data_IF_749874980616
#
_entry.id   IF_749874980616
#
_cell.length_a   1.000
_cell.length_b   1.000
_cell.length_c   1.000
_cell.angle_alpha   90.00
_cell.angle_beta   90.00
_cell.angle_gamma   90.00
#
_symmetry.space_group_name_H-M   'P 1'
#
loop_
_entity.id
_entity.type
_entity.pdbx_description
1 polymer ?
#
# COMPACT_ATOMS: atom_id res chain seq x y z
N UNK A 1 -3.95 1.01 21.85
CA UNK A 1 -3.80 2.14 20.54
C UNK A 1 -2.69 2.01 20.47
N UNK A 2 -2.17 2.47 18.87
CA UNK A 2 -0.82 2.44 18.23
C UNK A 2 -0.52 3.97 17.49
N UNK A 3 0.28 4.17 17.84
CA UNK A 3 0.74 5.53 16.77
C UNK A 3 1.73 4.91 15.33
N UNK A 4 1.15 5.94 14.43
CA UNK A 4 1.05 5.75 13.35
C UNK A 4 1.09 7.50 12.47
N UNK A 5 1.49 7.17 11.05
CA UNK A 5 1.14 8.41 10.17
C UNK A 5 0.80 7.87 8.59
N UNK A 6 0.37 8.63 7.99
CA UNK A 6 -0.16 8.55 6.44
C UNK A 6 1.00 8.47 5.52
N UNK A 7 1.63 7.35 4.97
CA UNK A 7 2.73 7.74 3.75
C UNK A 7 1.71 8.31 2.59
N UNK A 8 0.92 9.08 2.63
CA UNK A 8 0.70 9.39 1.06
C UNK A 8 1.06 10.95 1.09
N UNK A 9 1.37 11.48 -0.40
CA UNK A 9 1.65 12.93 -0.67
C UNK A 9 1.28 13.65 -0.64
N UNK A 10 1.51 14.44 0.49
CA UNK A 10 -0.17 15.63 1.16
C UNK A 10 0.42 16.56 2.26
N UNK A 11 1.65 16.24 2.29
CA UNK A 11 2.39 17.73 3.10
C UNK A 11 1.91 17.29 4.42
N UNK A 12 0.96 16.55 4.73
CA UNK A 12 0.53 16.53 6.04
C UNK A 12 1.63 16.22 7.60
N UNK A 13 2.03 14.86 7.70
CA UNK A 13 2.37 14.23 7.86
C UNK A 13 1.89 14.59 9.33
N UNK A 14 0.47 13.87 9.48
CA UNK A 14 0.07 13.96 10.60
C UNK A 14 0.16 13.04 11.35
N UNK A 15 0.10 13.00 12.94
CA UNK A 15 0.84 11.33 13.86
C UNK A 15 -1.09 11.15 14.46
N UNK A 16 -1.25 10.44 14.37
CA UNK A 16 -2.31 9.08 14.38
C UNK A 16 -2.17 8.33 15.68
N UNK A 17 -3.81 7.87 16.51
CA UNK A 17 -3.73 7.06 17.41
C UNK A 17 -4.44 5.67 16.43
N UNK A 18 -4.29 5.05 16.70
CA UNK A 18 -4.46 3.92 15.54
C UNK A 18 -5.31 2.90 16.77
N UNK A 19 -6.38 2.45 16.95
CA UNK A 19 -7.24 1.89 17.85
C UNK A 19 -7.71 0.60 17.27
N UNK A 20 -7.24 -0.11 18.23
CA UNK A 20 -7.12 -1.55 17.95
C UNK A 20 -8.37 -2.16 18.86
N UNK A 21 -9.27 -3.20 18.37
CA UNK A 21 -10.55 -3.12 19.28
C UNK A 21 -10.56 -4.67 19.01
N UNK A 22 -10.63 -6.07 19.57
CA UNK A 22 -10.95 -7.45 19.33
C UNK A 22 -10.54 -7.61 18.05
N UNK A 23 -8.66 -7.58 17.90
CA UNK A 23 -7.90 -7.65 17.33
C UNK A 23 -7.56 -7.33 15.62
N UNK A 24 -8.66 -6.39 15.71
CA UNK A 24 -8.66 -5.82 14.17
C UNK A 24 -8.61 -4.35 14.61
N UNK A 25 -7.77 -3.28 13.39
CA UNK A 25 -7.59 -1.57 13.61
C UNK A 25 -9.64 -1.54 12.83
N UNK A 26 -9.78 -0.63 14.03
CA UNK A 26 -11.49 -0.13 13.92
C UNK A 26 -11.34 1.69 13.17
N UNK A 27 -10.94 2.45 13.89
CA UNK A 27 -10.86 3.85 13.62
C UNK A 27 -9.73 4.46 13.97
N UNK A 28 -9.37 5.47 13.64
CA UNK A 28 -8.22 6.37 13.77
C UNK A 28 -8.58 7.67 14.30
N UNK A 29 -7.73 8.22 15.02
CA UNK A 29 -8.08 9.82 15.50
C UNK A 29 -6.50 10.43 15.75
N UNK A 30 -6.65 12.10 15.62
CA UNK A 30 -5.33 12.46 15.85
C UNK A 30 -4.53 12.31 17.09
N UNK A 31 -3.31 12.23 17.06
CA UNK A 31 -2.36 12.61 18.23
C UNK A 31 -2.41 13.96 18.16
N UNK A 32 -1.90 14.44 19.68
CA UNK A 32 -2.11 15.70 20.34
C UNK A 32 -1.04 15.87 21.18
N UNK A 33 0.51 15.51 20.71
CA UNK A 33 1.66 15.34 21.53
C UNK A 33 2.79 15.50 21.05
N UNK A 34 2.68 16.51 20.08
CA UNK A 34 3.96 17.26 19.40
C UNK A 34 4.27 17.71 20.26
N UNK A 35 5.64 18.03 19.98
CA UNK A 35 6.71 19.05 20.94
C UNK A 35 5.67 20.64 20.86
N UNK A 36 5.63 21.31 21.71
CA UNK A 36 5.57 22.47 21.73
C UNK A 36 5.89 23.41 21.02
N UNK A 37 5.99 24.67 20.20
CA UNK A 37 6.35 25.45 19.93
C UNK A 37 6.87 26.48 20.07
N UNK A 38 6.27 26.69 21.51
CA UNK A 38 6.26 27.88 22.73
C UNK A 38 5.51 28.38 22.63
N UNK A 39 5.05 29.57 23.89
CA UNK A 39 4.01 30.65 24.28
C UNK A 39 3.56 31.17 23.18
N UNK A 40 4.68 32.05 22.21
CA UNK A 40 3.84 33.16 21.56
C UNK A 40 3.32 32.35 20.29
N UNK A 41 3.26 30.86 19.82
CA UNK A 41 2.36 30.80 18.50
C UNK A 41 1.63 29.61 18.68
N UNK A 42 0.42 29.54 18.16
CA UNK A 42 -0.05 28.48 18.46
C UNK A 42 0.03 26.96 18.14
N UNK A 43 -0.22 25.90 18.49
CA UNK A 43 0.40 24.34 18.82
C UNK A 43 -0.30 23.67 17.34
N UNK A 44 0.51 22.84 16.82
CA UNK A 44 0.28 21.98 15.86
C UNK A 44 -1.36 21.70 15.49
N UNK A 45 -1.23 20.43 17.07
CA UNK A 45 -2.28 20.31 17.25
C UNK A 45 -3.77 20.69 16.98
N UNK A 46 -4.85 19.76 16.78
CA UNK A 46 -4.45 18.08 16.63
C UNK A 46 -4.31 17.85 14.69
N UNK A 47 -3.63 18.71 13.94
CA UNK A 47 -3.02 18.48 12.44
C UNK A 47 -4.49 17.66 12.12
N UNK A 48 -4.40 16.91 11.11
CA UNK A 48 -5.43 16.10 10.53
C UNK A 48 -5.76 16.70 9.28
N UNK A 49 -6.75 14.92 8.69
CA UNK A 49 -7.67 15.65 7.57
C UNK A 49 -9.10 14.75 7.18
N UNK A 50 -10.02 14.92 6.46
CA UNK A 50 -11.03 14.28 6.21
C UNK A 50 -10.87 12.83 5.62
N UNK A 51 -9.21 13.27 4.54
CA UNK A 51 -8.82 11.91 3.93
C UNK A 51 -8.25 11.03 5.18
N UNK A 52 -7.19 11.26 6.13
CA UNK A 52 -6.76 10.88 7.26
C UNK A 52 -7.82 9.79 8.02
N UNK A 53 -8.98 10.64 8.58
CA UNK A 53 -9.80 9.91 9.03
C UNK A 53 -10.37 8.77 8.82
N UNK A 54 -10.67 8.63 7.33
CA UNK A 54 -11.30 7.39 6.52
C UNK A 54 -10.24 6.20 6.33
N UNK A 55 -8.80 6.78 6.86
CA UNK A 55 -8.16 5.38 6.31
C UNK A 55 -8.16 4.09 6.83
N UNK A 56 -8.29 3.73 8.09
CA UNK A 56 -8.72 2.73 8.17
C UNK A 56 -9.92 1.57 7.37
N UNK A 57 -10.61 2.08 6.86
CA UNK A 57 -11.57 1.53 5.86
C UNK A 57 -10.99 0.65 5.15
N UNK A 58 -9.97 0.96 4.48
CA UNK A 58 -8.59 0.14 3.68
C UNK A 58 -8.13 -0.92 3.99
N UNK A 59 -7.95 -1.15 5.57
CA UNK A 59 -7.31 -2.66 5.88
C UNK A 59 -8.27 -3.87 5.28
N UNK A 60 -9.48 -3.48 5.58
CA UNK A 60 -10.51 -4.63 5.76
C UNK A 60 -11.63 -4.69 4.16
N UNK A 61 -11.43 -3.22 3.13
CA UNK A 61 -12.05 -2.85 1.99
C UNK A 61 -12.45 -3.92 1.16
N UNK A 62 -13.61 -4.52 0.64
CA UNK A 62 -13.51 -5.14 -0.61
C UNK A 62 -12.14 -4.86 -1.60
N UNK A 63 -11.91 -4.16 -1.38
CA UNK A 63 -10.77 -3.25 -3.08
C UNK A 63 -9.43 -3.19 -2.32
N UNK A 64 -9.10 -4.02 -0.77
CA UNK A 64 -7.84 -4.53 -0.44
C UNK A 64 -6.72 -5.86 -1.40
N UNK A 65 -6.24 -5.62 -2.00
CA UNK A 65 -5.21 -6.39 -2.44
C UNK A 65 -4.33 -7.59 -1.39
N UNK A 66 -4.75 -8.79 -1.41
CA UNK A 66 -4.39 -9.62 -0.71
C UNK A 66 -3.39 -10.83 -1.17
N UNK A 67 -2.88 -10.62 -2.20
CA UNK A 67 -2.18 -11.71 -3.38
C UNK A 67 -1.55 -11.09 -4.25
N UNK A 68 -0.32 -11.37 -4.53
CA UNK A 68 0.50 -10.76 -5.90
C UNK A 68 -0.52 -11.20 -6.65
N UNK A 69 -0.53 -10.50 -7.51
CA UNK A 69 -1.36 -10.63 -8.99
C UNK A 69 -0.68 -10.45 -10.29
N UNK A 70 -0.45 -11.21 -11.39
CA UNK A 70 0.07 -11.12 -12.39
C UNK A 70 -0.90 -11.08 -13.87
N UNK A 71 -0.77 -10.60 -15.22
CA UNK A 71 -1.53 -10.40 -15.98
C UNK A 71 -1.78 -12.31 -16.50
N UNK A 72 -2.82 -12.87 -16.47
CA UNK A 72 -3.06 -13.94 -16.55
C UNK A 72 -2.27 -14.67 -17.83
N UNK A 73 -2.38 -13.59 -19.17
CA UNK A 73 -1.86 -14.47 -20.48
C UNK A 73 -0.08 -14.25 -20.22
N UNK A 74 0.63 -13.36 -19.27
CA UNK A 74 1.72 -12.95 -19.36
C UNK A 74 2.03 -14.47 -18.20
N UNK A 75 1.39 -14.60 -17.29
CA UNK A 75 1.72 -15.98 -16.29
C UNK A 75 1.83 -17.13 -16.84
N UNK A 76 0.66 -17.20 -18.00
CA UNK A 76 0.43 -18.85 -18.81
C UNK A 76 1.38 -18.52 -19.63
N UNK A 77 1.88 -18.07 -20.42
CA UNK A 77 3.24 -18.04 -21.16
C UNK A 77 4.50 -18.52 -20.35
N UNK A 78 4.66 -17.20 -19.57
CA UNK A 78 6.31 -17.86 -18.76
C UNK A 78 6.27 -18.99 -17.92
N UNK A 79 5.04 -19.68 -17.07
CA UNK A 79 4.88 -20.72 -16.84
C UNK A 79 5.22 -22.06 -17.99
N UNK A 80 4.51 -22.32 -19.13
CA UNK A 80 4.91 -22.83 -20.52
C UNK A 80 6.03 -22.74 -20.51
N UNK A 81 7.14 -21.73 -21.30
CA UNK A 81 8.28 -21.54 -20.99
C UNK A 81 8.92 -21.96 -19.71
N UNK A 82 9.03 -22.23 -18.44
CA UNK A 82 9.40 -21.96 -17.64
C UNK A 82 9.63 -23.81 -17.20
N UNK A 83 8.79 -24.20 -17.94
CA UNK A 83 8.16 -26.21 -17.81
C UNK A 83 8.95 -26.79 -18.90
N UNK A 84 8.96 -25.63 -20.26
CA UNK A 84 10.14 -26.13 -21.06
C UNK A 84 11.62 -25.77 -21.56
N UNK A 85 11.97 -24.69 -20.73
CA UNK A 85 12.96 -24.65 -20.58
C UNK A 85 14.21 -24.72 -19.22
N UNK A 86 13.42 -24.72 -18.29
CA UNK A 86 14.21 -25.61 -16.58
C UNK A 86 14.68 -24.01 -16.49
N UNK A 87 15.09 -23.07 -17.12
CA UNK A 87 16.01 -21.71 -16.63
C UNK A 87 14.60 -20.83 -16.54
N UNK A 88 14.57 -19.78 -15.30
CA UNK A 88 13.38 -18.76 -15.50
C UNK A 88 14.28 -17.50 -16.05
N UNK A 89 15.53 -17.30 -16.19
CA UNK A 89 16.06 -16.31 -17.20
C UNK A 89 15.82 -16.76 -18.78
N UNK A 90 16.14 -18.12 -19.25
CA UNK A 90 15.50 -18.60 -20.53
C UNK A 90 14.19 -18.49 -20.46
N UNK A 91 13.40 -19.15 -19.76
CA UNK A 91 11.80 -18.76 -19.91
C UNK A 91 11.66 -17.18 -20.05
N UNK A 92 12.04 -16.09 -19.44
CA UNK A 92 11.83 -14.67 -19.57
C UNK A 92 12.48 -14.37 -21.02
N UNK A 93 13.81 -14.47 -21.28
CA UNK A 93 14.41 -14.17 -22.58
C UNK A 93 13.18 -14.58 -23.72
N UNK A 94 12.62 -15.99 -23.77
CA UNK A 94 11.94 -17.04 -24.80
C UNK A 94 10.64 -16.52 -24.60
N UNK A 95 9.93 -15.28 -23.74
CA UNK A 95 8.62 -14.85 -23.65
C UNK A 95 8.73 -13.73 -24.40
N UNK A 96 10.24 -12.72 -24.32
CA UNK A 96 10.72 -11.29 -24.78
C UNK A 96 11.08 -11.28 -25.97
N UNK A 97 11.75 -12.60 -26.45
CA UNK A 97 12.22 -12.63 -28.06
C UNK A 97 11.22 -12.74 -28.58
N UNK A 98 9.70 -13.35 -28.57
CA UNK A 98 8.53 -13.26 -29.50
C UNK A 98 7.80 -11.98 -29.58
N UNK A 99 7.69 -10.97 -30.73
CA UNK A 99 7.15 -9.71 -30.50
C UNK A 99 5.69 -9.92 -30.25
N UNK A 100 5.15 -11.31 -31.33
CA UNK A 100 3.82 -11.12 -31.18
C UNK A 100 3.27 -11.65 -29.82
N UNK A 101 3.54 -12.27 -28.65
CA UNK A 101 3.80 -12.41 -27.57
C UNK A 101 3.98 -11.33 -26.51
N UNK A 102 4.67 -10.68 -26.58
CA UNK A 102 5.16 -9.45 -25.74
C UNK A 102 3.34 -8.47 -26.21
N UNK A 103 2.76 -8.22 -27.05
CA UNK A 103 1.69 -7.86 -27.32
C UNK A 103 0.61 -8.08 -26.78
N UNK A 104 0.66 -9.41 -26.33
CA UNK A 104 -0.08 -9.77 -25.93
C UNK A 104 -0.64 -9.55 -24.34
N UNK A 105 0.42 -9.26 -24.06
CA UNK A 105 0.34 -8.68 -22.14
C UNK A 105 0.57 -7.02 -21.88
#
# INVERSE_FOLDING_TARGET
MVNSTHGVNCTGSCRWKVYVKDGIITWETQDTDYPSVGPDRPEYEPRGCPRGAAFSWYTYSPTRIRYPYVRGVLLEMYREARERLGDPVLAWADVQADPERRRRY
#
